data_IF_332608335415
#
_entry.id   IF_332608335415
#
_cell.length_a   1.000
_cell.length_b   1.000
_cell.length_c   1.000
_cell.angle_alpha   90.00
_cell.angle_beta   90.00
_cell.angle_gamma   90.00
#
_symmetry.space_group_name_H-M   'P 1'
#
loop_
_entity.id
_entity.type
_entity.pdbx_description
1 polymer ?
#
# COMPACT_ATOMS: atom_id res chain seq x y z
N UNK A 1 -6.64 -25.75 -48.12
CA UNK A 1 -6.65 -24.87 -49.60
C UNK A 1 -6.82 -23.52 -48.36
N UNK A 2 -5.42 -22.51 -48.81
CA UNK A 2 -5.09 -21.34 -48.36
C UNK A 2 -4.65 -20.80 -46.93
N UNK A 3 -3.69 -20.99 -46.47
CA UNK A 3 -2.09 -20.09 -47.11
C UNK A 3 -2.40 -18.46 -47.04
N UNK A 4 -1.28 -18.52 -46.13
CA UNK A 4 -0.64 -17.07 -46.35
C UNK A 4 -1.52 -15.71 -45.38
N UNK A 5 -0.56 -15.47 -44.49
CA UNK A 5 0.88 -14.56 -44.60
C UNK A 5 1.56 -13.62 -43.61
N UNK A 6 2.48 -13.96 -43.60
CA UNK A 6 3.75 -13.48 -43.18
C UNK A 6 3.98 -12.19 -43.04
N UNK A 7 4.17 -11.63 -41.97
CA UNK A 7 4.86 -10.34 -41.90
C UNK A 7 5.86 -9.84 -41.05
N UNK A 8 6.77 -9.89 -41.44
CA UNK A 8 8.17 -9.59 -41.09
C UNK A 8 8.42 -8.24 -40.14
N UNK A 9 9.06 -8.64 -38.72
CA UNK A 9 10.44 -7.67 -38.49
C UNK A 9 10.20 -6.35 -38.65
N UNK A 10 10.38 -5.70 -37.92
CA UNK A 10 11.58 -4.34 -37.79
C UNK A 10 12.34 -3.94 -36.34
N UNK A 11 13.86 -4.57 -36.27
CA UNK A 11 14.50 -4.31 -34.88
C UNK A 11 14.63 -2.81 -35.32
N UNK A 12 14.90 -2.71 -33.90
CA UNK A 12 15.58 -1.03 -33.17
C UNK A 12 16.50 -1.34 -32.73
N UNK A 13 17.62 -0.65 -33.60
CA UNK A 13 19.16 -0.21 -33.32
C UNK A 13 19.12 0.39 -32.28
N UNK A 14 19.17 1.05 -30.91
CA UNK A 14 19.84 1.57 -30.36
C UNK A 14 20.96 1.53 -30.11
N UNK A 15 21.28 2.71 -30.89
CA UNK A 15 22.55 3.97 -30.70
C UNK A 15 22.50 4.43 -29.45
N UNK A 16 24.03 4.09 -28.99
CA UNK A 16 24.95 4.38 -27.84
C UNK A 16 25.36 5.85 -28.41
N UNK A 17 24.85 6.76 -27.56
CA UNK A 17 25.91 8.13 -27.92
C UNK A 17 26.86 8.16 -26.69
N UNK A 18 28.01 8.06 -27.25
CA UNK A 18 29.22 8.53 -26.33
C UNK A 18 29.47 9.70 -26.39
N UNK A 19 29.40 10.21 -25.20
CA UNK A 19 29.66 12.16 -25.31
C UNK A 19 30.87 12.27 -24.23
N UNK A 20 32.07 12.35 -25.04
CA UNK A 20 33.48 12.84 -24.63
C UNK A 20 33.34 14.12 -24.07
N UNK A 21 33.90 14.32 -22.52
CA UNK A 21 33.64 15.63 -21.52
C UNK A 21 35.20 15.50 -22.23
N UNK A 22 35.85 16.67 -23.06
CA UNK A 22 36.86 17.42 -23.14
C UNK A 22 37.29 18.30 -22.18
N UNK A 23 38.63 17.66 -21.26
CA UNK A 23 39.01 18.89 -19.96
C UNK A 23 39.64 19.90 -20.88
N UNK A 24 39.62 20.98 -20.73
CA UNK A 24 40.57 22.27 -21.08
C UNK A 24 41.02 22.88 -19.54
N UNK A 25 42.64 22.32 -19.46
CA UNK A 25 42.98 23.01 -18.84
C UNK A 25 43.44 24.09 -19.34
N UNK A 26 43.55 25.25 -18.59
CA UNK A 26 43.83 26.92 -18.59
C UNK A 26 44.71 26.82 -17.64
N UNK A 27 45.99 26.89 -17.35
CA UNK A 27 47.09 27.61 -16.58
C UNK A 27 47.04 28.97 -16.73
N UNK A 28 46.47 29.73 -15.72
CA UNK A 28 47.08 31.18 -15.88
C UNK A 28 47.71 31.33 -14.36
N UNK A 29 48.94 31.33 -14.56
CA UNK A 29 49.75 32.10 -13.77
C UNK A 29 49.57 33.79 -13.39
N UNK A 30 49.44 34.20 -11.92
CA UNK A 30 49.34 35.88 -12.04
C UNK A 30 49.38 35.45 -9.97
N UNK A 31 50.15 36.29 -9.31
CA UNK A 31 50.62 36.20 -8.42
C UNK A 31 50.12 37.44 -7.68
N UNK A 32 49.94 37.36 -6.23
CA UNK A 32 50.16 38.19 -4.90
C UNK A 32 48.95 38.44 -4.30
N UNK A 33 49.38 37.73 -3.15
CA UNK A 33 48.55 38.74 -2.00
C UNK A 33 47.69 37.48 -1.26
N UNK A 34 48.14 37.06 -0.13
CA UNK A 34 47.28 36.73 0.87
C UNK A 34 46.89 37.72 1.43
N UNK A 35 45.28 37.32 1.42
CA UNK A 35 44.04 37.73 2.27
C UNK A 35 44.77 36.94 3.72
N UNK A 36 44.78 37.86 4.64
CA UNK A 36 44.04 37.50 6.20
C UNK A 36 43.15 36.68 6.19
N UNK A 37 43.51 35.33 6.88
CA UNK A 37 41.81 34.59 6.82
C UNK A 37 41.48 34.58 8.01
N UNK A 38 40.45 35.63 8.33
CA UNK A 38 39.64 36.00 9.03
C UNK A 38 38.42 34.18 9.16
N UNK A 39 39.01 33.70 11.01
CA UNK A 39 38.55 32.90 11.60
C UNK A 39 37.46 33.11 11.90
N UNK A 40 36.28 32.93 11.11
CA UNK A 40 34.79 33.16 11.46
C UNK A 40 34.68 31.80 11.60
N UNK A 41 34.49 31.95 13.19
CA UNK A 41 33.72 30.92 13.71
C UNK A 41 32.44 30.60 13.20
N UNK A 42 32.36 29.81 12.26
CA UNK A 42 30.81 29.16 11.93
C UNK A 42 30.50 28.11 12.71
N UNK A 43 29.43 28.97 13.86
CA UNK A 43 28.98 27.89 14.74
C UNK A 43 27.81 27.24 14.02
N UNK A 44 28.39 25.60 14.06
CA UNK A 44 27.75 25.02 13.47
C UNK A 44 26.47 24.61 14.07
N UNK A 45 25.28 25.19 13.16
CA UNK A 45 24.00 25.24 13.67
C UNK A 45 23.31 23.35 13.85
N UNK A 46 23.52 22.42 14.99
CA UNK A 46 23.22 21.05 15.18
C UNK A 46 21.58 21.50 14.39
N UNK A 47 21.13 21.20 13.35
CA UNK A 47 19.49 21.02 13.01
C UNK A 47 19.10 20.70 14.13
N UNK A 48 18.08 21.28 14.98
CA UNK A 48 17.20 20.78 15.12
C UNK A 48 16.15 19.71 14.98
N UNK A 49 16.39 18.61 14.75
CA UNK A 49 15.79 17.04 14.16
C UNK A 49 14.96 16.85 15.65
N UNK A 50 13.34 17.73 15.73
CA UNK A 50 12.35 16.99 16.28
C UNK A 50 11.95 15.35 15.96
N UNK A 51 12.07 14.74 16.66
CA UNK A 51 12.08 13.41 16.87
C UNK A 51 10.61 13.46 16.13
N UNK A 52 10.71 12.66 15.00
CA UNK A 52 9.39 12.18 14.42
C UNK A 52 8.37 11.66 15.77
N UNK A 53 7.36 11.98 15.74
CA UNK A 53 6.62 11.24 16.92
C UNK A 53 6.26 9.86 16.63
N UNK A 54 6.75 8.97 17.40
CA UNK A 54 6.57 7.85 17.43
C UNK A 54 5.35 7.25 16.94
N UNK A 55 4.92 6.65 16.19
CA UNK A 55 3.59 5.95 15.38
C UNK A 55 2.84 5.45 16.50
N UNK A 56 1.25 6.37 17.07
CA UNK A 56 0.61 5.89 18.36
C UNK A 56 0.08 4.64 17.89
N UNK A 57 0.48 3.57 18.13
CA UNK A 57 -0.61 2.51 17.76
C UNK A 57 -1.86 2.68 18.24
N UNK A 58 -2.95 2.61 18.15
CA UNK A 58 -3.83 3.01 18.67
C UNK A 58 -4.74 1.17 18.49
N UNK A 59 -5.34 0.65 19.59
CA UNK A 59 -5.75 -0.87 19.51
C UNK A 59 -6.71 -0.72 18.70
N UNK A 60 -7.46 -1.80 18.25
CA UNK A 60 -7.92 -1.87 16.52
C UNK A 60 -9.29 -3.12 17.47
N UNK A 61 -10.47 -2.62 16.75
CA UNK A 61 -11.79 -3.54 17.23
C UNK A 61 -11.53 -4.93 17.51
N UNK A 62 -10.98 -5.52 16.83
CA UNK A 62 -10.58 -7.01 16.95
C UNK A 62 -10.14 -7.31 18.00
N UNK A 63 -9.15 -6.02 18.58
CA UNK A 63 -8.50 -6.88 20.31
C UNK A 63 -9.48 -6.84 21.20
N UNK A 64 -10.78 -6.20 21.26
CA UNK A 64 -11.57 -5.64 22.19
C UNK A 64 -11.87 -6.94 23.23
N UNK A 65 -11.89 -8.20 23.03
CA UNK A 65 -12.13 -9.54 23.68
C UNK A 65 -10.96 -10.25 23.41
N UNK A 66 -9.85 -10.22 22.61
CA UNK A 66 -8.80 -11.12 22.12
C UNK A 66 -7.49 -9.80 21.83
N UNK A 67 -6.95 -9.30 23.39
CA UNK A 67 -5.74 -9.24 23.55
C UNK A 67 -4.48 -9.75 22.38
N UNK A 68 -4.53 -11.23 22.70
CA UNK A 68 -3.45 -11.90 21.76
C UNK A 68 -3.86 -11.02 20.45
N UNK A 69 -4.20 -10.34 19.76
CA UNK A 69 -4.70 -9.89 18.35
C UNK A 69 -3.77 -8.58 18.40
N UNK A 70 -3.12 -7.94 19.48
CA UNK A 70 -2.60 -6.62 19.23
C UNK A 70 -1.33 -6.78 18.44
N UNK A 71 -0.69 -8.39 18.78
CA UNK A 71 0.54 -8.59 17.22
C UNK A 71 -0.15 -8.43 15.86
N UNK A 72 -1.35 -8.57 15.84
CA UNK A 72 -1.76 -8.43 13.81
C UNK A 72 -2.19 -6.50 14.29
N UNK A 73 -2.32 -5.78 14.77
CA UNK A 73 -1.95 -4.43 14.95
C UNK A 73 -1.10 -4.10 14.62
N UNK A 74 -0.10 -4.45 15.26
CA UNK A 74 1.45 -4.13 15.03
C UNK A 74 1.82 -4.52 13.38
N UNK A 75 1.38 -6.09 13.43
CA UNK A 75 1.74 -5.94 12.19
C UNK A 75 1.13 -5.40 10.42
N UNK A 76 -0.17 -5.03 11.15
CA UNK A 76 -1.17 -4.28 9.92
C UNK A 76 -0.36 -2.79 10.16
N UNK A 77 -0.06 -1.88 11.14
CA UNK A 77 0.16 -0.55 11.16
C UNK A 77 1.79 -0.52 10.22
N UNK A 78 2.87 -1.63 10.68
CA UNK A 78 3.97 -1.76 9.96
C UNK A 78 3.86 -1.78 8.31
N UNK A 79 2.63 -2.80 8.22
CA UNK A 79 2.64 -2.97 6.37
C UNK A 79 2.07 -1.70 5.97
N UNK A 80 1.13 -0.78 6.83
CA UNK A 80 0.96 0.57 6.39
C UNK A 80 1.65 1.55 6.14
N UNK A 81 2.49 1.60 7.22
CA UNK A 81 4.17 2.20 6.88
C UNK A 81 4.65 1.92 5.63
N UNK A 82 4.97 0.92 5.43
CA UNK A 82 5.77 0.21 3.87
C UNK A 82 4.71 0.79 2.66
N UNK A 83 3.20 0.73 3.18
CA UNK A 83 2.14 1.26 2.01
C UNK A 83 2.05 2.61 1.59
N UNK A 84 2.08 3.48 2.79
CA UNK A 84 1.36 4.67 2.88
C UNK A 84 1.74 5.61 1.61
N UNK A 85 2.59 5.41 1.19
CA UNK A 85 2.74 6.20 0.10
C UNK A 85 2.20 5.82 -1.63
N UNK A 86 1.33 4.65 -1.55
CA UNK A 86 0.28 4.41 -2.13
C UNK A 86 -0.99 4.46 -1.56
N UNK A 87 -1.31 4.14 -0.55
CA UNK A 87 -2.32 4.27 0.09
C UNK A 87 -2.49 5.55 -0.06
N UNK A 88 -1.87 6.52 0.32
CA UNK A 88 -2.01 8.58 0.52
C UNK A 88 -2.83 9.03 -0.69
N UNK A 89 -2.66 7.97 -2.07
CA UNK A 89 -3.04 8.26 -3.22
C UNK A 89 -4.63 7.81 -3.10
N UNK A 90 -5.15 8.10 -2.57
CA UNK A 90 -6.90 7.21 -2.47
C UNK A 90 -7.56 8.81 -2.47
N UNK A 91 -8.21 9.15 -3.80
CA UNK A 91 -8.87 10.01 -3.87
C UNK A 91 -10.40 10.43 -3.01
N UNK A 92 -10.66 8.87 -2.87
CA UNK A 92 -12.19 8.64 -2.07
C UNK A 92 -12.27 8.47 -0.84
N UNK A 93 -10.48 8.65 -0.18
CA UNK A 93 -10.72 8.43 1.27
C UNK A 93 -11.66 9.39 1.86
N UNK A 94 -12.39 10.51 1.42
CA UNK A 94 -12.59 11.36 1.98
C UNK A 94 -14.56 11.25 2.32
N UNK A 95 -14.81 9.86 1.56
CA UNK A 95 -15.97 9.37 1.90
C UNK A 95 -15.98 8.32 3.15
N UNK A 96 -14.88 7.94 3.36
CA UNK A 96 -14.59 7.11 4.58
C UNK A 96 -14.16 8.01 5.91
N UNK A 97 -13.66 8.81 5.52
CA UNK A 97 -13.09 9.64 6.30
C UNK A 97 -13.44 11.23 5.88
N UNK A 98 -14.13 12.33 6.29
CA UNK A 98 -14.30 13.34 5.67
C UNK A 98 -13.07 14.62 6.08
N UNK A 99 -12.72 14.09 6.51
CA UNK A 99 -11.49 14.79 6.71
C UNK A 99 -10.12 15.05 6.71
N UNK A 100 -10.08 13.67 5.96
CA UNK A 100 -8.55 12.89 6.02
C UNK A 100 -7.60 13.84 5.02
N UNK A 101 -8.06 14.99 4.23
CA UNK A 101 -6.60 15.60 3.84
C UNK A 101 -6.23 16.44 4.55
N UNK A 102 -6.74 16.83 6.09
CA UNK A 102 -6.51 17.62 6.59
C UNK A 102 -5.47 17.07 7.89
N UNK A 103 -5.58 15.55 7.41
CA UNK A 103 -5.08 15.20 8.85
C UNK A 103 -3.74 15.10 9.04
N UNK A 104 -2.76 15.14 10.31
CA UNK A 104 -1.46 14.63 10.13
C UNK A 104 -1.62 13.26 9.86
N UNK A 105 0.27 12.99 9.62
CA UNK A 105 0.51 11.60 8.81
C UNK A 105 0.17 10.26 9.76
N UNK A 106 0.35 10.64 10.90
CA UNK A 106 0.15 9.88 11.72
C UNK A 106 -1.82 9.39 12.33
N UNK A 107 -2.33 10.57 12.33
CA UNK A 107 -4.33 10.53 12.17
C UNK A 107 -4.33 9.48 10.83
N UNK A 108 -3.74 9.51 9.48
CA UNK A 108 -4.17 9.15 8.33
C UNK A 108 -4.10 7.69 8.26
N UNK A 109 -3.09 6.93 8.66
CA UNK A 109 -2.35 6.12 8.86
C UNK A 109 -3.59 5.04 10.40
N UNK A 110 -3.91 5.67 11.29
CA UNK A 110 -5.06 5.20 11.99
C UNK A 110 -6.19 5.27 11.13
N UNK A 111 -6.70 6.66 10.30
CA UNK A 111 -7.93 6.19 9.35
C UNK A 111 -7.86 5.03 8.94
N UNK A 112 -6.77 4.89 8.10
CA UNK A 112 -6.01 3.27 7.04
C UNK A 112 -6.27 1.93 7.86
N UNK A 113 -6.09 2.09 9.05
CA UNK A 113 -6.17 0.53 9.54
C UNK A 113 -7.48 0.21 10.32
N UNK A 114 -8.39 1.65 10.61
CA UNK A 114 -10.04 1.50 11.05
C UNK A 114 -10.27 0.83 9.85
N UNK A 115 -10.33 1.44 8.52
CA UNK A 115 -10.53 0.84 7.48
C UNK A 115 -10.25 -0.58 6.89
N UNK A 116 -9.59 -1.13 6.99
CA UNK A 116 -9.06 -2.72 6.98
C UNK A 116 -9.50 -3.20 8.34
N UNK A 117 -9.64 -3.01 9.57
CA UNK A 117 -10.09 -3.87 10.56
C UNK A 117 -11.82 -3.92 10.27
N UNK A 118 -12.38 -2.98 9.42
CA UNK A 118 -13.30 -2.96 9.06
C UNK A 118 -14.04 -3.55 7.94
N UNK A 119 -13.00 -3.61 6.65
CA UNK A 119 -12.86 -5.11 5.56
C UNK A 119 -12.85 -6.07 6.02
N UNK A 120 -11.98 -6.44 7.13
CA UNK A 120 -11.74 -8.01 8.18
C UNK A 120 -12.71 -8.19 8.57
N UNK A 121 -13.49 -7.00 9.28
CA UNK A 121 -14.67 -7.53 9.89
C UNK A 121 -15.58 -8.23 9.03
N UNK A 122 -15.68 -7.64 7.98
CA UNK A 122 -16.89 -8.15 6.72
C UNK A 122 -16.86 -9.33 5.87
N UNK A 123 -15.55 -9.27 5.73
CA UNK A 123 -14.92 -10.64 4.72
C UNK A 123 -14.94 -12.11 6.00
N UNK A 124 -14.04 -12.35 6.81
CA UNK A 124 -14.26 -13.25 7.88
C UNK A 124 -14.80 -13.30 9.24
N UNK A 125 -15.19 -12.34 9.88
CA UNK A 125 -15.87 -11.85 11.21
C UNK A 125 -14.47 -11.98 12.44
N UNK A 126 -13.25 -11.70 11.61
CA UNK A 126 -11.64 -11.71 12.08
C UNK A 126 -11.30 -13.23 12.22
N UNK A 127 -11.51 -14.14 11.57
CA UNK A 127 -11.85 -15.83 11.91
C UNK A 127 -10.63 -15.69 10.62
N UNK A 128 -8.96 -15.75 11.25
CA UNK A 128 -8.07 -16.29 10.28
C UNK A 128 -8.15 -17.49 9.49
N UNK A 129 -9.12 -18.73 10.12
CA UNK A 129 -9.37 -19.83 9.51
C UNK A 129 -9.94 -19.78 8.67
N UNK A 130 -11.12 -18.84 8.19
CA UNK A 130 -12.38 -18.56 7.02
C UNK A 130 -11.98 -19.05 6.06
N UNK A 131 -12.68 -19.28 5.11
CA UNK A 131 -12.69 -20.06 3.96
C UNK A 131 -13.85 -20.05 2.98
N UNK A 132 -13.50 -19.47 1.69
CA UNK A 132 -14.97 -19.75 0.98
C UNK A 132 -14.48 -20.08 -0.44
N UNK A 133 -15.15 -21.10 -1.22
CA UNK A 133 -15.25 -21.53 -2.55
C UNK A 133 -15.90 -21.19 -3.23
N UNK A 134 -15.45 -20.72 -4.41
CA UNK A 134 -15.92 -20.11 -5.38
C UNK A 134 -17.03 -21.54 -6.07
N UNK A 135 -17.77 -21.36 -6.50
CA UNK A 135 -18.77 -22.38 -7.14
C UNK A 135 -18.35 -23.21 -8.28
N UNK A 136 -18.14 -24.47 -8.44
CA UNK A 136 -17.28 -24.75 -9.77
C UNK A 136 -15.45 -24.90 -9.39
N UNK A 137 -15.14 -24.19 -8.90
CA UNK A 137 -13.60 -24.65 -8.38
C UNK A 137 -13.56 -25.49 -7.26
N UNK A 138 -14.23 -26.43 -6.90
CA UNK A 138 -13.96 -26.89 -5.14
C UNK A 138 -12.54 -27.92 -5.40
N UNK A 139 -12.07 -28.32 -6.40
CA UNK A 139 -10.58 -29.15 -6.23
C UNK A 139 -9.68 -28.51 -6.55
N UNK A 140 -9.16 -26.87 -6.62
CA UNK A 140 -8.26 -25.88 -6.55
C UNK A 140 -8.23 -25.33 -5.75
N UNK A 141 -7.65 -25.26 -4.02
CA UNK A 141 -7.25 -24.76 -2.89
C UNK A 141 -6.75 -23.22 -3.42
N UNK A 142 -5.84 -23.37 -4.27
CA UNK A 142 -5.36 -21.93 -4.74
C UNK A 142 -6.23 -21.04 -5.28
N UNK A 143 -7.25 -20.98 -5.40
CA UNK A 143 -8.46 -20.45 -5.87
C UNK A 143 -9.53 -19.89 -4.69
N UNK A 144 -9.08 -20.81 -3.41
CA UNK A 144 -10.30 -20.52 -2.39
C UNK A 144 -9.91 -19.25 -1.35
N UNK A 145 -10.60 -18.45 -1.14
CA UNK A 145 -10.35 -17.55 -0.31
C UNK A 145 -10.72 -17.23 0.94
N UNK A 146 -9.22 -17.39 1.39
CA UNK A 146 -8.52 -17.83 3.06
C UNK A 146 -8.77 -16.34 3.96
N UNK A 147 -8.68 -16.92 5.02
CA UNK A 147 -7.99 -16.38 5.91
C UNK A 147 -9.06 -14.71 5.93
N UNK A 148 -8.08 -13.56 7.07
CA UNK A 148 -8.79 -12.28 7.37
C UNK A 148 -9.59 -11.47 6.34
N UNK A 149 -8.40 -11.58 5.16
CA UNK A 149 -9.22 -10.69 4.07
C UNK A 149 -9.47 -11.82 2.90
N UNK A 150 -10.19 -12.54 3.18
CA UNK A 150 -10.14 -13.76 1.90
C UNK A 150 -10.04 -13.70 0.83
N UNK A 151 -8.54 -14.06 0.93
CA UNK A 151 -7.74 -13.83 -0.41
C UNK A 151 -7.32 -15.06 -0.71
N UNK A 152 -6.89 -15.33 -2.10
CA UNK A 152 -6.42 -16.92 -2.56
C UNK A 152 -4.91 -16.34 -3.27
N UNK A 153 -4.40 -17.84 -2.92
CA UNK A 153 -3.16 -18.13 -2.96
C UNK A 153 -2.43 -17.24 -4.20
N UNK A 154 -3.54 -17.69 -5.85
CA UNK A 154 -3.29 -17.52 -6.87
C UNK A 154 -3.60 -15.75 -7.39
N UNK A 155 -4.07 -15.00 -6.20
CA UNK A 155 -3.72 -13.73 -6.69
C UNK A 155 -2.17 -13.16 -6.90
N UNK A 156 -0.97 -13.57 -6.09
CA UNK A 156 0.02 -12.98 -6.55
C UNK A 156 0.61 -13.27 -7.35
N UNK A 157 -0.14 -14.40 -8.57
CA UNK A 157 0.54 -14.37 -9.92
C UNK A 157 -0.78 -13.15 -10.76
N UNK A 158 -1.98 -13.38 -10.00
CA UNK A 158 -2.83 -12.15 -10.82
C UNK A 158 -2.63 -10.92 -10.73
N UNK A 159 -1.83 -10.24 -9.59
CA UNK A 159 -1.54 -8.89 -9.83
C UNK A 159 -0.30 -9.01 -9.58
N UNK A 160 0.61 -9.91 -9.94
CA UNK A 160 2.10 -9.36 -10.44
C UNK A 160 2.85 -9.69 -8.92
N UNK A 161 2.82 -9.72 -7.89
CA UNK A 161 3.09 -9.63 -6.99
C UNK A 161 4.14 -10.44 -6.78
N UNK A 162 5.70 -9.87 -6.15
CA UNK A 162 6.93 -10.82 -6.39
C UNK A 162 7.09 -12.21 -5.76
N UNK A 163 6.03 -12.37 -4.51
CA UNK A 163 5.60 -13.37 -3.73
C UNK A 163 4.62 -14.21 -3.75
N UNK A 164 4.71 -14.98 -3.28
CA UNK A 164 3.59 -16.27 -3.04
C UNK A 164 3.17 -16.63 -1.82
N UNK A 165 1.74 -17.15 -1.22
CA UNK A 165 1.96 -17.95 -0.04
C UNK A 165 0.97 -18.97 -0.53
N UNK A 166 1.09 -19.98 -0.05
CA UNK A 166 -0.09 -21.49 0.00
C UNK A 166 -1.33 -20.98 0.27
N UNK A 167 -2.13 -22.23 0.33
CA UNK A 167 -3.17 -22.01 0.90
C UNK A 167 -2.94 -22.12 2.79
N UNK A 168 -2.34 -22.88 2.95
CA UNK A 168 -1.75 -22.83 4.83
C UNK A 168 -1.02 -21.37 5.63
N UNK A 169 -0.14 -21.19 4.85
CA UNK A 169 0.31 -19.52 4.67
C UNK A 169 -0.53 -18.80 4.52
N UNK A 170 -1.57 -18.50 3.70
CA UNK A 170 -2.51 -17.13 4.17
C UNK A 170 -3.56 -17.57 5.49
N UNK A 171 -3.46 -18.20 5.87
CA UNK A 171 -4.15 -19.22 7.40
C UNK A 171 -3.74 -18.11 8.32
N UNK A 172 -2.15 -17.50 8.09
CA UNK A 172 -1.42 -16.99 8.95
C UNK A 172 -2.00 -15.76 8.86
N UNK A 173 -2.27 -14.53 10.10
CA UNK A 173 -3.04 -13.29 10.13
C UNK A 173 -2.03 -12.14 9.10
N UNK A 174 -0.82 -12.30 9.04
CA UNK A 174 0.20 -11.52 9.14
C UNK A 174 0.38 -11.56 7.47
N UNK A 175 0.84 -12.90 6.94
CA UNK A 175 1.10 -13.33 5.44
C UNK A 175 -0.19 -12.96 5.10
N UNK A 176 -1.58 -12.77 5.35
CA UNK A 176 -2.68 -12.90 4.66
C UNK A 176 -2.91 -11.04 4.83
N UNK A 177 -2.51 -10.67 5.69
CA UNK A 177 -2.64 -8.95 5.50
C UNK A 177 -1.09 -8.50 4.85
N UNK A 178 -0.46 -9.29 4.32
CA UNK A 178 1.08 -8.30 3.98
C UNK A 178 0.68 -8.76 2.34
N UNK A 179 -0.35 -9.71 1.76
CA UNK A 179 -0.75 -10.06 0.94
C UNK A 179 -2.04 -8.91 0.18
N UNK A 180 -2.78 -9.06 1.39
CA UNK A 180 -4.19 -8.26 0.62
C UNK A 180 -3.08 -6.22 0.69
N UNK A 181 -2.44 -5.89 1.43
CA UNK A 181 -1.92 -4.52 1.75
C UNK A 181 -1.12 -4.37 0.23
N UNK A 182 -0.94 -5.50 -0.26
CA UNK A 182 0.18 -5.59 -1.56
C UNK A 182 -0.73 -5.70 -2.56
N UNK A 183 -1.78 -6.22 -3.08
CA UNK A 183 -2.81 -6.24 -3.59
C UNK A 183 -3.55 -4.67 -3.45
N UNK A 184 -3.67 -4.21 -3.11
CA UNK A 184 -4.72 -2.71 -2.36
C UNK A 184 -3.93 -1.74 -2.67
N UNK A 185 -2.43 -2.05 -2.77
CA UNK A 185 -1.55 -0.88 -2.57
C UNK A 185 -1.70 -0.35 -4.72
N UNK A 186 -1.74 -1.69 -5.38
CA UNK A 186 -1.28 -2.17 -6.17
C UNK A 186 -2.68 -1.46 -7.32
N UNK A 187 -3.85 -1.46 -6.23
CA UNK A 187 -5.31 -0.79 -6.90
C UNK A 187 -5.00 0.26 -7.08
N UNK A 188 -4.70 1.07 -5.83
CA UNK A 188 -4.70 2.36 -5.71
C UNK A 188 -3.63 3.07 -6.58
N UNK A 189 -2.32 2.21 -6.67
CA UNK A 189 -1.68 2.67 -7.70
C UNK A 189 -2.04 3.03 -9.19
N UNK A 190 -2.98 2.06 -9.69
CA UNK A 190 -3.47 2.32 -10.71
C UNK A 190 -4.60 2.68 -10.90
N UNK A 191 -5.91 3.27 -9.99
CA UNK A 191 -6.92 3.79 -10.34
C UNK A 191 -7.21 4.79 -9.30
N UNK A 192 -6.40 4.97 -8.29
CA UNK A 192 -6.70 6.03 -6.89
C UNK A 192 -7.54 5.86 -6.04
N UNK A 193 -8.58 4.58 -6.47
CA UNK A 193 -9.93 4.69 -5.98
C UNK A 193 -10.04 3.45 -4.64
N UNK A 194 -10.41 3.62 -3.75
CA UNK A 194 -11.32 2.21 -2.61
C UNK A 194 -12.08 2.26 -3.07
N UNK A 195 -12.83 2.47 -3.68
CA UNK A 195 -14.29 2.07 -4.29
C UNK A 195 -14.29 2.37 -5.80
N UNK A 196 -13.81 1.09 -6.57
CA UNK A 196 -14.18 0.97 -7.85
C UNK A 196 -15.36 0.41 -8.43
N UNK A 197 -15.61 0.54 -9.56
CA UNK A 197 -16.76 0.15 -10.25
C UNK A 197 -16.18 -1.16 -11.09
N UNK A 198 -15.05 -1.48 -12.20
CA UNK A 198 -14.90 -2.36 -12.21
C UNK A 198 -13.34 -3.13 -11.86
N UNK A 199 -13.23 -4.54 -11.73
CA UNK A 199 -12.10 -5.25 -11.15
C UNK A 199 -12.33 -5.17 -9.59
N UNK A 200 -13.55 -5.22 -9.43
CA UNK A 200 -13.70 -5.00 -7.84
C UNK A 200 -12.92 -5.99 -6.88
N UNK A 201 -11.90 -6.26 -6.17
CA UNK A 201 -11.28 -7.35 -5.10
C UNK A 201 -12.04 -7.57 -4.14
N UNK A 202 -12.64 -6.54 -3.31
CA UNK A 202 -13.54 -6.89 -2.47
C UNK A 202 -14.72 -6.58 -2.77
N UNK A 203 -15.75 -7.17 -2.41
CA UNK A 203 -16.77 -7.10 -2.42
C UNK A 203 -17.51 -6.16 -1.10
N UNK A 204 -17.28 -5.87 -0.47
CA UNK A 204 -17.78 -5.13 0.98
C UNK A 204 -17.59 -3.54 0.85
N UNK A 205 -16.24 -3.48 0.10
CA UNK A 205 -16.00 -2.06 -0.53
C UNK A 205 -16.50 -2.06 -2.05
N UNK A 206 -17.40 -2.39 -2.58
CA UNK A 206 -18.04 -2.04 -3.95
C UNK A 206 -18.61 -0.96 -3.84
N UNK A 207 -19.40 -0.61 -5.03
CA UNK A 207 -19.88 0.40 -5.28
C UNK A 207 -21.18 0.96 -4.50
N UNK A 208 -22.06 1.38 -4.51
CA UNK A 208 -23.26 2.17 -3.50
C UNK A 208 -24.37 0.94 -4.08
N UNK A 209 -24.30 0.59 -5.51
CA UNK A 209 -25.47 -0.42 -5.65
C UNK A 209 -24.82 -1.77 -6.02
N UNK A 210 -24.11 -2.25 -5.70
CA UNK A 210 -23.15 -3.24 -5.74
C UNK A 210 -24.29 -4.13 -4.74
N UNK A 211 -24.47 -5.41 -4.42
CA UNK A 211 -25.36 -6.27 -3.54
C UNK A 211 -25.12 -6.17 -1.82
N UNK A 212 -23.58 -7.16 -1.96
CA UNK A 212 -22.29 -7.22 -1.42
C UNK A 212 -21.83 -6.23 -0.29
N UNK A 213 -21.92 -4.76 -1.17
CA UNK A 213 -21.35 -3.71 -0.35
C UNK A 213 -21.65 -3.59 1.24
N UNK A 214 -20.55 -3.33 1.82
CA UNK A 214 -21.20 -2.42 3.08
C UNK A 214 -20.29 -0.94 3.82
N UNK A 215 -19.95 -0.48 2.42
CA UNK A 215 -19.84 0.65 2.54
C UNK A 215 -19.97 1.70 3.84
N UNK A 216 -21.55 2.10 3.74
CA UNK A 216 -21.98 2.69 4.60
C UNK A 216 -22.07 2.04 5.96
N UNK A 217 -22.02 1.31 6.69
CA UNK A 217 -21.75 0.51 7.36
C UNK A 217 -20.16 0.17 7.78
N UNK A 218 -19.14 0.72 6.98
CA UNK A 218 -17.62 0.97 7.08
C UNK A 218 -17.62 2.32 7.34
N UNK A 219 -18.36 3.22 6.46
CA UNK A 219 -18.29 4.61 6.46
C UNK A 219 -18.47 5.13 8.64
N UNK A 220 -19.93 3.92 8.69
CA UNK A 220 -19.92 4.36 10.18
C UNK A 220 -19.11 3.40 11.24
N UNK A 221 -18.45 2.71 11.11
CA UNK A 221 -17.06 2.37 11.91
C UNK A 221 -15.92 3.37 11.83
N UNK A 222 -16.01 4.17 10.69
CA UNK A 222 -14.43 4.97 10.50
C UNK A 222 -15.48 6.62 11.54
N UNK A 223 -16.39 6.59 11.92
CA UNK A 223 -16.39 7.84 12.73
C UNK A 223 -16.10 7.43 14.45
N UNK A 224 -15.60 6.09 14.48
CA UNK A 224 -15.09 6.09 15.70
C UNK A 224 -13.53 6.60 15.76
N UNK A 225 -13.34 7.26 14.67
CA UNK A 225 -11.91 7.90 14.68
C UNK A 225 -12.08 9.28 14.93
N UNK A 226 -11.73 9.70 16.06
CA UNK A 226 -12.11 11.34 16.30
C UNK A 226 -11.69 12.37 15.16
N UNK A 227 -10.28 12.15 14.49
CA UNK A 227 -9.69 12.26 13.57
C UNK A 227 -10.93 12.96 11.87
N UNK A 228 -11.56 11.94 11.87
CA UNK A 228 -12.47 11.60 10.53
C UNK A 228 -13.99 12.00 11.03
N UNK A 229 -14.38 12.48 11.96
CA UNK A 229 -15.47 13.51 12.50
C UNK A 229 -15.83 14.70 12.34
#
# INVERSE_FOLDING_TARGET
>A
MKQDDLVMSQGFIYSFVVMSIVFFAYNVFLGCSSPEVVKDKVEIVKPIVNPIPELVEVPLPWEKNHPERAVWTKALYSLIDQKFASLDKAKDMKQFCPKYESLRIDQKKIAWAVLFDSIVYYESGYNPKSSSVDVGRKSDKSTWSVGLFQISSIDSKNWKIPFTFTFEELLVPQNNMKLALEIFSRQLDKQELIVVNKSLYWAVIGPKNYKYTKVPQIIKKMQIVDACQ
#
